data_IF_483196498949
#
_entry.id   IF_483196498949
#
_cell.length_a   1.000
_cell.length_b   1.000
_cell.length_c   1.000
_cell.angle_alpha   90.00
_cell.angle_beta   90.00
_cell.angle_gamma   90.00
#
_symmetry.space_group_name_H-M   'P 1'
#
loop_
_entity.id
_entity.type
_entity.pdbx_description
1 polymer ?
#
# COMPACT_ATOMS: atom_id res chain seq x y z
N UNK A 1 34.68 -45.76 15.85
CA UNK A 1 32.34 -45.34 16.12
C UNK A 1 32.19 -44.15 16.77
N UNK A 2 32.42 -42.69 16.83
CA UNK A 2 31.64 -41.89 17.40
C UNK A 2 31.50 -40.38 17.06
N UNK A 3 30.24 -40.59 15.86
CA UNK A 3 29.78 -39.22 15.32
C UNK A 3 29.29 -38.28 16.36
N UNK A 4 30.22 -37.51 16.46
CA UNK A 4 29.29 -35.97 17.30
C UNK A 4 28.60 -35.02 16.44
N UNK A 5 26.82 -35.08 16.43
CA UNK A 5 26.34 -34.61 15.54
C UNK A 5 25.91 -33.16 16.33
N UNK A 6 26.88 -32.42 16.02
CA UNK A 6 26.21 -30.55 16.65
C UNK A 6 24.57 -30.24 15.75
N UNK A 7 23.69 -30.43 16.31
CA UNK A 7 22.89 -29.75 16.27
C UNK A 7 23.16 -28.49 16.00
N UNK A 8 22.90 -27.60 15.41
CA UNK A 8 23.14 -26.61 15.41
C UNK A 8 21.45 -25.34 15.38
N UNK A 9 21.30 -25.45 16.57
CA UNK A 9 19.90 -24.37 16.96
C UNK A 9 19.73 -23.23 15.78
N UNK A 10 19.05 -23.05 14.97
CA UNK A 10 18.92 -22.20 14.40
C UNK A 10 17.70 -21.44 15.43
N UNK A 11 18.21 -20.67 15.89
CA UNK A 11 17.11 -19.94 16.67
C UNK A 11 16.65 -18.81 15.20
N UNK A 12 15.29 -19.44 15.18
CA UNK A 12 14.32 -18.52 14.51
C UNK A 12 14.40 -17.27 15.77
N UNK A 13 14.63 -15.87 15.01
CA UNK A 13 14.89 -14.86 15.42
C UNK A 13 13.19 -14.50 15.06
N UNK A 14 12.23 -14.63 15.96
CA UNK A 14 10.98 -14.20 15.83
C UNK A 14 10.77 -12.86 15.74
N UNK A 15 9.75 -12.16 14.84
CA UNK A 15 9.30 -11.62 13.90
C UNK A 15 8.69 -10.41 15.13
N UNK A 16 9.72 -9.32 16.31
CA UNK A 16 9.00 -8.57 17.47
C UNK A 16 9.12 -7.04 16.75
N UNK A 17 9.89 -6.90 15.54
CA UNK A 17 10.05 -5.50 15.26
C UNK A 17 8.76 -5.32 14.38
N UNK A 18 7.96 -5.86 13.88
CA UNK A 18 6.56 -5.58 12.82
C UNK A 18 5.23 -5.21 14.10
N UNK A 19 5.68 -6.11 14.70
CA UNK A 19 4.43 -5.95 16.11
C UNK A 19 4.50 -5.07 17.04
N UNK A 20 5.41 -4.14 16.70
CA UNK A 20 5.41 -3.03 17.42
C UNK A 20 5.22 -2.12 17.23
N UNK A 21 4.83 -2.08 15.48
CA UNK A 21 4.47 -0.81 14.74
C UNK A 21 3.12 -0.76 14.19
N UNK A 22 2.21 -2.12 14.47
CA UNK A 22 0.79 -2.43 14.66
C UNK A 22 0.03 -1.32 15.88
N UNK A 23 0.82 -1.38 16.77
CA UNK A 23 -0.19 -1.11 18.04
C UNK A 23 -0.28 0.60 18.33
N UNK A 24 0.57 0.98 17.40
CA UNK A 24 0.52 2.56 17.22
C UNK A 24 -1.14 3.01 16.45
N UNK A 25 -1.64 1.71 15.11
CA UNK A 25 -2.76 1.83 14.50
C UNK A 25 -4.24 1.88 15.45
N UNK A 26 -4.03 1.15 16.85
CA UNK A 26 -5.33 0.81 17.95
C UNK A 26 -5.20 2.16 18.28
N UNK A 27 -5.04 3.54 17.91
CA UNK A 27 -5.87 4.73 18.02
C UNK A 27 -7.04 4.88 17.60
N UNK A 28 -7.14 4.43 16.44
CA UNK A 28 -8.33 4.82 15.65
C UNK A 28 -9.81 4.70 16.40
N UNK A 29 -10.09 5.79 16.96
CA UNK A 29 -11.61 5.46 17.19
C UNK A 29 -12.39 4.49 16.09
N UNK A 30 -12.78 3.62 16.56
CA UNK A 30 -13.52 2.84 15.61
C UNK A 30 -14.83 3.68 15.38
N UNK A 31 -15.59 4.12 14.45
CA UNK A 31 -16.43 4.91 14.25
C UNK A 31 -17.53 3.92 14.86
N UNK A 32 -18.38 4.74 15.52
CA UNK A 32 -20.02 4.15 16.43
C UNK A 32 -20.39 3.34 15.89
N UNK A 33 -20.64 2.78 14.36
CA UNK A 33 -20.54 2.20 14.43
C UNK A 33 -19.90 1.63 12.81
N UNK A 34 -19.43 0.12 12.73
CA UNK A 34 -18.22 -0.65 11.69
C UNK A 34 -19.11 0.05 10.37
N UNK A 35 -18.13 0.68 9.35
CA UNK A 35 -18.94 0.66 7.91
C UNK A 35 -19.34 -0.76 7.34
N UNK A 36 -20.85 -1.02 6.95
CA UNK A 36 -21.22 -1.96 6.92
C UNK A 36 -20.07 -2.92 5.01
N UNK A 37 -20.00 -3.74 5.33
CA UNK A 37 -19.09 -4.27 4.65
C UNK A 37 -19.85 -4.29 3.02
N UNK A 38 -19.26 -3.55 1.93
CA UNK A 38 -19.96 -3.44 0.49
C UNK A 38 -20.48 -4.85 0.37
N UNK A 39 -21.24 -4.94 -0.45
CA UNK A 39 -21.90 -6.36 -1.19
C UNK A 39 -20.98 -6.56 -2.39
N UNK A 40 -19.66 -7.13 -2.13
CA UNK A 40 -18.77 -7.38 -3.19
C UNK A 40 -19.37 -8.16 -4.16
N UNK A 41 -20.21 -9.29 -4.21
CA UNK A 41 -20.22 -10.04 -5.20
C UNK A 41 -21.54 -9.33 -5.78
N UNK A 42 -22.08 -8.30 -5.79
CA UNK A 42 -23.17 -7.73 -6.50
C UNK A 42 -22.25 -6.98 -8.00
N UNK A 43 -21.31 -7.48 -7.93
CA UNK A 43 -20.63 -6.41 -9.33
C UNK A 43 -19.61 -7.84 -10.05
N UNK A 44 -18.90 -7.37 -11.04
CA UNK A 44 -18.03 -8.52 -11.85
C UNK A 44 -16.65 -8.48 -10.91
N UNK A 45 -16.77 -9.71 -10.39
CA UNK A 45 -15.62 -10.35 -9.62
C UNK A 45 -14.37 -10.80 -11.00
N UNK A 46 -13.26 -9.99 -10.45
CA UNK A 46 -12.00 -10.62 -11.30
C UNK A 46 -11.24 -11.60 -10.10
N UNK A 47 -10.82 -12.46 -9.92
CA UNK A 47 -9.83 -14.03 -9.64
C UNK A 47 -8.52 -12.93 -9.98
N UNK A 48 -7.78 -14.00 -9.00
CA UNK A 48 -6.20 -13.63 -9.71
C UNK A 48 -5.69 -15.14 -9.66
N UNK A 49 -4.36 -15.27 -10.65
CA UNK A 49 -3.42 -16.25 -10.95
C UNK A 49 -2.04 -15.92 -10.18
N UNK A 50 -1.49 -16.53 -9.75
CA UNK A 50 0.07 -16.08 -9.05
C UNK A 50 0.83 -16.57 -10.25
N UNK A 51 1.50 -15.50 -10.47
CA UNK A 51 2.90 -15.66 -11.41
C UNK A 51 3.74 -16.08 -10.90
N UNK A 52 4.38 -15.25 -10.55
CA UNK A 52 6.08 -15.28 -9.38
C UNK A 52 5.73 -14.68 -7.90
N UNK A 53 6.62 -15.43 -6.71
CA UNK A 53 6.51 -15.03 -5.39
C UNK A 53 8.04 -14.48 -5.31
N UNK A 54 7.81 -12.76 -5.09
CA UNK A 54 8.81 -12.28 -5.06
C UNK A 54 9.27 -12.05 -3.40
N UNK A 55 10.64 -12.25 -2.86
CA UNK A 55 11.19 -11.96 -1.33
C UNK A 55 10.21 -10.92 -1.09
N UNK A 56 9.72 -10.84 0.05
CA UNK A 56 9.76 -9.30 0.95
C UNK A 56 9.82 -8.84 2.21
N UNK A 57 10.26 -8.03 2.79
CA UNK A 57 10.57 -7.71 4.33
C UNK A 57 9.31 -8.33 5.21
N UNK A 58 9.69 -9.18 6.22
CA UNK A 58 8.26 -9.51 7.01
C UNK A 58 9.01 -8.05 8.32
N UNK A 59 9.72 -7.24 8.74
CA UNK A 59 9.60 -6.16 9.41
C UNK A 59 8.98 -4.95 8.88
N UNK A 60 8.45 -4.91 7.73
CA UNK A 60 7.77 -3.79 6.53
C UNK A 60 6.50 -3.88 6.75
N UNK A 61 5.89 -2.83 7.56
CA UNK A 61 4.75 -2.59 7.85
C UNK A 61 3.82 -1.44 6.58
N UNK A 62 4.26 -2.23 5.46
CA UNK A 62 3.98 -1.57 4.09
C UNK A 62 2.51 -0.92 4.22
N UNK A 63 2.47 0.37 3.73
CA UNK A 63 1.88 1.90 3.40
C UNK A 63 1.67 2.19 2.09
N UNK A 64 2.63 2.30 1.03
CA UNK A 64 2.67 2.60 -0.21
C UNK A 64 3.67 1.48 -0.91
N UNK A 65 3.60 1.11 -1.77
CA UNK A 65 4.24 0.08 -3.08
C UNK A 65 4.38 0.84 -4.32
N UNK A 66 5.24 1.31 -5.01
CA UNK A 66 5.42 1.47 -6.52
C UNK A 66 6.66 0.73 -7.14
N UNK A 67 6.80 0.54 -8.96
CA UNK A 67 7.64 0.16 -8.96
C UNK A 67 8.29 1.78 -9.83
N UNK A 68 9.75 1.86 -9.41
CA UNK A 68 10.54 2.95 -9.85
C UNK A 68 11.87 2.31 -10.43
N UNK A 69 11.77 3.05 -12.01
CA UNK A 69 13.04 2.61 -12.82
C UNK A 69 13.60 0.74 -12.30
N UNK A 70 12.70 0.15 -12.30
CA UNK A 70 12.93 -1.11 -12.43
C UNK A 70 13.13 -2.08 -10.44
N UNK A 71 13.05 -0.93 -9.86
CA UNK A 71 12.69 -1.61 -8.43
C UNK A 71 12.10 -1.02 -7.68
N UNK A 72 11.26 -1.53 -6.39
CA UNK A 72 10.48 -0.90 -5.81
C UNK A 72 11.00 0.45 -4.90
N UNK A 73 9.86 1.03 -5.02
CA UNK A 73 9.96 2.28 -3.77
C UNK A 73 8.96 1.58 -2.94
N UNK A 74 9.27 1.63 -1.93
CA UNK A 74 7.93 0.98 -0.63
C UNK A 74 8.40 2.21 0.46
N UNK A 75 7.00 2.52 1.14
CA UNK A 75 6.69 3.54 2.54
C UNK A 75 6.44 2.27 3.35
N UNK A 76 6.76 2.69 4.59
CA UNK A 76 6.67 1.77 5.90
C UNK A 76 5.96 2.84 7.07
N UNK A 77 5.14 2.16 7.56
CA UNK A 77 4.21 3.14 8.85
C UNK A 77 5.36 1.96 10.26
N UNK A 78 5.06 2.97 10.78
CA UNK A 78 4.92 2.64 12.42
C UNK A 78 5.67 3.99 13.47
N UNK A 79 5.24 4.82 14.32
CA UNK A 79 5.70 5.63 15.14
C UNK A 79 7.56 5.62 15.38
N UNK A 80 8.42 5.77 15.31
CA UNK A 80 10.10 5.56 15.08
C UNK A 80 10.60 4.63 14.21
N UNK A 81 9.49 3.95 13.50
CA UNK A 81 9.95 3.12 12.74
C UNK A 81 9.97 3.30 11.13
N UNK A 82 9.05 4.34 10.42
CA UNK A 82 8.87 4.73 9.47
C UNK A 82 9.77 5.40 8.89
N UNK A 83 9.39 4.53 7.58
CA UNK A 83 10.95 4.97 6.39
C UNK A 83 10.34 4.70 5.00
N UNK A 84 11.37 5.47 4.05
CA UNK A 84 10.74 5.04 2.84
C UNK A 84 11.87 4.25 2.25
N UNK A 85 11.96 3.64 1.23
CA UNK A 85 12.97 2.62 0.99
C UNK A 85 13.31 2.38 -0.48
N UNK A 86 13.99 2.34 -0.77
CA UNK A 86 14.43 1.73 -2.29
C UNK A 86 14.91 0.14 -2.35
N UNK A 87 14.53 -0.75 -2.99
CA UNK A 87 14.17 -2.04 -2.80
C UNK A 87 14.74 -2.56 -4.66
N UNK A 88 15.37 -3.62 -4.16
CA UNK A 88 15.85 -4.71 -5.34
C UNK A 88 14.64 -5.20 -5.95
N UNK A 89 14.24 -5.20 -7.15
CA UNK A 89 12.66 -6.24 -7.89
C UNK A 89 12.98 -7.81 -7.24
N UNK A 90 13.94 -8.24 -7.19
CA UNK A 90 13.99 -9.67 -7.79
C UNK A 90 14.65 -10.05 -6.37
N UNK A 91 15.33 -9.48 -5.47
CA UNK A 91 15.71 -10.23 -4.00
C UNK A 91 15.43 -9.88 -2.91
N UNK A 92 14.36 -8.62 -2.82
CA UNK A 92 13.97 -7.33 -1.58
C UNK A 92 14.81 -7.36 -1.18
N UNK A 93 16.41 -6.96 -1.69
CA UNK A 93 17.71 -6.31 -0.89
C UNK A 93 17.07 -4.82 -0.72
N UNK A 94 16.98 -4.23 0.57
CA UNK A 94 17.07 -2.89 0.65
C UNK A 94 18.32 -2.09 0.09
N UNK A 95 18.30 -1.37 -1.29
CA UNK A 95 19.59 -0.78 -1.72
C UNK A 95 19.00 0.75 -1.04
N UNK A 96 18.50 1.44 -0.46
CA UNK A 96 18.90 2.78 -0.35
C UNK A 96 17.44 2.77 1.01
N UNK A 97 17.76 3.32 1.67
CA UNK A 97 16.48 3.41 3.23
C UNK A 97 17.09 5.19 3.55
N UNK A 98 15.93 5.66 3.81
CA UNK A 98 15.62 7.07 5.09
C UNK A 98 14.56 6.70 5.77
N UNK A 99 14.76 6.82 7.26
CA UNK A 99 14.49 7.16 8.22
C UNK A 99 13.41 8.25 8.41
N UNK A 100 11.74 8.14 9.03
CA UNK A 100 11.16 9.99 9.18
C UNK A 100 11.76 9.89 10.26
N UNK A 101 11.47 11.13 10.79
CA UNK A 101 11.47 11.46 12.27
C UNK A 101 10.61 10.67 13.03
N UNK A 102 11.06 10.19 14.41
CA UNK A 102 9.96 9.35 15.11
C UNK A 102 8.24 10.12 15.20
N UNK A 103 7.96 11.07 15.25
CA UNK A 103 6.61 11.69 15.88
C UNK A 103 5.97 11.27 14.38
N UNK A 104 6.47 10.43 13.32
CA UNK A 104 5.82 10.82 11.44
C UNK A 104 5.22 9.48 11.87
N UNK A 105 4.29 8.97 11.36
CA UNK A 105 3.90 7.74 11.09
C UNK A 105 3.68 8.15 8.96
N UNK A 106 4.78 6.84 8.61
CA UNK A 106 4.77 7.28 6.74
C UNK A 106 3.88 6.33 6.21
N UNK A 107 3.03 7.05 5.42
CA UNK A 107 1.78 6.35 4.75
C UNK A 107 2.39 6.27 3.26
N UNK A 108 1.25 6.24 2.06
CA UNK A 108 1.36 5.77 0.71
C UNK A 108 2.23 6.99 0.03
N UNK A 109 2.51 6.64 -0.96
CA UNK A 109 4.18 6.81 -1.52
C UNK A 109 3.17 7.59 -3.17
N UNK A 110 3.41 8.34 -3.69
CA UNK A 110 3.63 8.56 -5.64
C UNK A 110 4.39 8.66 -6.13
N UNK A 111 5.00 8.39 -7.23
CA UNK A 111 6.01 9.42 -8.35
C UNK A 111 4.94 10.28 -9.06
N UNK A 112 5.52 11.69 -9.78
CA UNK A 112 5.13 12.50 -10.15
C UNK A 112 6.36 13.56 -10.68
N UNK A 113 6.85 13.41 -11.89
CA UNK A 113 7.36 14.71 -12.27
C UNK A 113 9.07 14.26 -11.51
N UNK A 114 9.21 13.12 -11.27
CA UNK A 114 10.58 12.82 -10.68
C UNK A 114 10.87 12.94 -9.14
N UNK A 115 9.72 13.34 -8.83
CA UNK A 115 10.09 13.58 -7.18
C UNK A 115 8.73 12.03 -6.63
N UNK A 116 9.44 11.69 -5.22
CA UNK A 116 8.71 11.09 -4.70
C UNK A 116 7.90 12.21 -3.77
N UNK A 117 6.21 11.69 -3.93
CA UNK A 117 5.61 12.17 -2.35
C UNK A 117 5.24 11.18 -1.74
N UNK A 118 5.92 11.49 -0.36
CA UNK A 118 5.48 10.55 0.56
C UNK A 118 4.18 10.91 1.83
N UNK A 119 2.84 10.57 1.98
CA UNK A 119 2.42 10.89 3.08
C UNK A 119 2.42 10.13 4.83
N UNK A 120 2.19 11.41 5.44
CA UNK A 120 2.23 10.96 7.10
C UNK A 120 0.55 10.53 6.71
N UNK A 121 0.28 9.63 8.24
CA UNK A 121 -0.89 9.63 8.65
C UNK A 121 -1.90 10.76 9.10
N UNK A 122 -1.21 11.10 10.82
CA UNK A 122 -1.63 12.82 11.15
C UNK A 122 -1.40 13.64 11.19
N UNK A 123 0.04 13.89 10.11
CA UNK A 123 1.18 15.07 10.60
C UNK A 123 0.59 16.01 9.41
N UNK A 124 0.08 15.66 8.65
CA UNK A 124 -0.36 16.64 8.04
C UNK A 124 0.03 17.41 6.89
N UNK A 125 2.05 16.90 6.94
CA UNK A 125 2.97 16.47 6.36
C UNK A 125 3.24 15.48 5.48
N UNK A 126 3.42 16.15 4.43
CA UNK A 126 4.40 14.63 3.50
C UNK A 126 5.79 15.48 3.29
N UNK A 127 6.35 14.36 2.55
CA UNK A 127 8.04 14.41 2.69
C UNK A 127 8.02 14.44 0.83
N UNK A 128 8.92 14.93 0.42
CA UNK A 128 9.14 15.04 -0.93
C UNK A 128 10.86 14.62 -1.26
N UNK A 129 11.30 13.87 -1.54
CA UNK A 129 12.27 13.19 -2.46
C UNK A 129 12.83 13.26 -3.28
N UNK A 130 13.77 13.11 -4.34
CA UNK A 130 14.24 12.81 -5.92
C UNK A 130 14.04 11.10 -6.58
N UNK A 131 13.64 11.24 -6.82
CA UNK A 131 13.25 9.80 -7.17
C UNK A 131 14.42 8.61 -7.36
N UNK A 132 15.37 8.84 -7.93
CA UNK A 132 16.39 8.42 -8.37
C UNK A 132 17.18 8.09 -7.02
N UNK A 133 17.49 8.65 -6.11
CA UNK A 133 18.32 9.11 -5.12
C UNK A 133 17.61 9.23 -3.95
N UNK A 134 16.64 8.97 -3.92
CA UNK A 134 15.86 9.45 -2.53
C UNK A 134 16.53 10.62 -1.53
N UNK A 135 16.87 11.44 -2.16
CA UNK A 135 17.59 12.82 -1.84
C UNK A 135 16.23 13.80 -1.15
N UNK A 136 16.31 14.40 0.33
CA UNK A 136 15.04 15.08 0.86
C UNK A 136 15.06 16.40 -0.51
N UNK A 137 13.87 16.68 -1.01
CA UNK A 137 13.75 17.76 -1.31
C UNK A 137 13.10 18.83 -0.69
N UNK A 138 12.58 18.56 0.18
CA UNK A 138 11.59 19.07 0.96
C UNK A 138 10.46 18.65 1.62
N UNK A 139 9.24 19.53 2.45
CA UNK A 139 8.13 19.12 2.76
C UNK A 139 7.03 19.70 2.03
N UNK A 140 5.43 19.01 2.54
CA UNK A 140 4.70 19.68 1.90
C UNK A 140 3.59 19.63 2.93
N UNK A 141 2.30 20.51 2.97
CA UNK A 141 1.10 20.36 3.98
C UNK A 141 0.22 19.89 3.32
N UNK A 142 -1.25 19.41 3.72
CA UNK A 142 -2.48 18.81 3.34
C UNK A 142 -3.21 18.83 4.46
N UNK A 143 -4.22 18.61 3.97
CA UNK A 143 -5.46 18.78 5.11
C UNK A 143 -5.63 17.22 5.62
N UNK A 144 -6.86 17.19 6.62
CA UNK A 144 -7.23 16.09 6.72
C UNK A 144 -5.72 14.50 6.58
N UNK A 145 -6.27 13.56 7.12
CA UNK A 145 -5.97 12.21 7.02
C UNK A 145 -4.88 11.79 5.58
N UNK A 146 -3.89 10.96 5.51
CA UNK A 146 -3.31 10.33 4.55
C UNK A 146 -2.87 9.26 4.45
N UNK A 147 -3.82 8.47 3.46
CA UNK A 147 -3.55 7.08 3.60
C UNK A 147 -2.91 6.62 2.19
N UNK A 148 -3.14 6.44 1.28
CA UNK A 148 -2.92 5.74 -0.04
C UNK A 148 -2.48 6.92 -1.19
N UNK A 149 -1.42 6.93 -1.76
CA UNK A 149 -1.19 7.74 -2.74
C UNK A 149 -0.59 7.35 -3.89
N UNK A 150 -1.63 7.50 -5.27
CA UNK A 150 -1.10 7.49 -6.50
C UNK A 150 -1.15 8.69 -7.40
N UNK A 151 -0.60 8.84 -8.27
CA UNK A 151 -0.33 9.93 -9.64
C UNK A 151 -1.15 9.30 -10.69
N UNK A 152 -2.23 10.16 -11.52
CA UNK A 152 -2.50 9.69 -12.79
C UNK A 152 -1.93 10.81 -13.74
N UNK A 153 -0.32 10.95 -13.45
CA UNK A 153 0.42 11.90 -14.26
C UNK A 153 0.20 12.98 -14.76
N UNK A 154 -0.87 13.94 -14.26
CA UNK A 154 -0.98 15.23 -13.66
C UNK A 154 -1.21 15.57 -12.40
N UNK A 155 -1.57 14.91 -11.89
CA UNK A 155 -2.12 15.32 -10.43
C UNK A 155 -2.00 14.21 -9.20
N UNK A 156 -1.51 14.35 -8.49
CA UNK A 156 -1.53 13.94 -7.41
C UNK A 156 -2.91 13.22 -6.45
N UNK A 157 -3.29 11.64 -6.26
CA UNK A 157 -4.38 10.97 -5.91
C UNK A 157 -4.08 10.62 -4.81
N UNK A 158 -5.59 11.23 -3.78
CA UNK A 158 -5.02 10.33 -2.40
C UNK A 158 -5.95 10.12 -1.85
N UNK A 159 -5.98 8.80 -1.23
CA UNK A 159 -7.35 8.30 -0.21
C UNK A 159 -6.79 9.15 1.39
N UNK A 160 -8.19 8.55 2.35
CA UNK A 160 -7.85 8.85 3.59
C UNK A 160 -8.40 7.62 4.71
N UNK A 161 -9.09 7.05 4.43
CA UNK A 161 -9.98 5.64 4.68
C UNK A 161 -11.33 6.58 4.52
N UNK A 162 -11.73 7.38 4.11
CA UNK A 162 -13.07 7.38 3.59
C UNK A 162 -13.25 7.33 2.27
N UNK A 163 -14.76 7.68 2.22
CA UNK A 163 -15.44 6.88 0.49
C UNK A 163 -14.98 8.51 -0.65
N UNK A 164 -13.60 8.77 -0.07
CA UNK A 164 -13.69 10.07 -1.36
C UNK A 164 -12.08 9.48 -1.53
N UNK A 165 -11.62 10.35 -2.86
CA UNK A 165 -10.24 10.25 -3.33
C UNK A 165 -10.12 11.82 -3.50
N UNK A 166 -9.48 12.69 -3.37
CA UNK A 166 -8.96 13.89 -3.40
C UNK A 166 -8.24 13.73 -4.17
N UNK A 167 -7.82 14.69 -5.71
CA UNK A 167 -7.01 15.04 -6.09
C UNK A 167 -6.33 16.67 -6.31
N UNK A 168 -4.74 16.46 -5.72
CA UNK A 168 -4.08 17.44 -5.72
C UNK A 168 -3.29 17.88 -6.48
N UNK A 169 -3.15 19.19 -7.12
CA UNK A 169 -2.02 19.84 -7.66
C UNK A 169 -0.78 19.70 -6.78
N UNK A 170 0.72 18.65 -7.88
CA UNK A 170 1.45 18.96 -6.75
C UNK A 170 2.48 19.64 -7.14
N UNK A 171 2.27 21.32 -7.15
CA UNK A 171 3.02 22.18 -6.71
C UNK A 171 2.29 23.28 -6.01
N UNK A 172 1.08 22.85 -5.39
CA UNK A 172 0.69 23.59 -4.32
C UNK A 172 0.03 22.59 -3.32
N UNK A 173 -0.09 21.37 -3.31
CA UNK A 173 -0.74 20.37 -2.72
C UNK A 173 -2.31 21.04 -2.25
N UNK A 174 -2.67 21.22 -3.17
CA UNK A 174 -4.75 22.08 -2.82
C UNK A 174 -5.38 21.09 -3.54
N UNK A 175 -6.18 20.74 -2.84
CA UNK A 175 -7.62 20.02 -3.47
C UNK A 175 -8.06 20.45 -4.31
N UNK A 176 -7.93 20.29 -5.61
CA UNK A 176 -8.55 20.88 -6.62
C UNK A 176 -9.95 19.82 -7.07
N UNK A 177 -9.93 18.56 -6.62
CA UNK A 177 -11.56 17.65 -7.08
C UNK A 177 -11.12 16.71 -5.42
N UNK A 178 -12.64 16.33 -5.57
CA UNK A 178 -13.06 15.17 -5.07
C UNK A 178 -13.61 14.18 -5.87
N UNK A 179 -13.53 13.32 -5.58
CA UNK A 179 -14.10 11.89 -6.31
C UNK A 179 -15.14 10.69 -4.42
N UNK A 180 -16.09 10.77 -5.38
CA UNK A 180 -16.64 9.53 -4.10
C UNK A 180 -17.04 8.30 -5.09
N UNK A 181 -16.15 7.54 -4.13
CA UNK A 181 -15.97 5.96 -4.88
C UNK A 181 -17.22 5.31 -4.56
N UNK A 182 -17.90 4.72 -5.38
CA UNK A 182 -19.33 3.99 -4.88
C UNK A 182 -19.28 2.40 -5.73
N UNK A 183 -19.80 1.35 -4.89
CA UNK A 183 -20.12 0.33 -5.00
C UNK A 183 -21.85 -0.07 -5.26
N UNK A 184 -22.31 -0.40 -6.51
CA UNK A 184 -23.75 -0.25 -6.72
C UNK A 184 -24.49 1.03 -6.18
N UNK A 185 -24.13 2.24 -6.76
CA UNK A 185 -24.15 3.44 -5.84
C UNK A 185 -23.92 3.70 -4.31
N UNK A 186 -23.47 2.84 -3.19
CA UNK A 186 -23.60 3.14 -2.14
C UNK A 186 -22.03 3.22 -1.85
N UNK A 187 -21.65 3.99 -1.18
CA UNK A 187 -20.28 4.97 -0.65
C UNK A 187 -19.38 3.43 -0.40
N UNK A 188 -18.21 3.71 -0.98
CA UNK A 188 -17.19 2.59 -0.39
C UNK A 188 -16.11 3.00 0.93
N UNK A 189 -16.03 2.96 2.06
CA UNK A 189 -15.20 3.38 3.26
C UNK A 189 -13.86 2.26 2.92
N UNK A 190 -12.85 3.11 4.01
CA UNK A 190 -11.69 2.49 3.95
C UNK A 190 -10.77 2.26 2.78
N UNK A 191 -10.96 3.25 1.79
CA UNK A 191 -10.17 3.11 1.05
C UNK A 191 -8.72 3.31 1.63
N UNK A 192 -7.56 2.41 1.20
CA UNK A 192 -6.06 2.91 1.40
C UNK A 192 -5.16 2.77 0.53
N UNK A 193 -3.77 1.97 0.45
CA UNK A 193 -3.11 2.47 -0.86
C UNK A 193 -3.88 2.38 -1.62
N UNK A 194 -3.37 3.24 -2.80
CA UNK A 194 -4.04 3.12 -4.34
C UNK A 194 -2.79 2.74 -5.42
N UNK A 195 -3.09 2.70 -6.45
CA UNK A 195 -2.28 2.71 -7.77
C UNK A 195 -2.98 3.42 -9.17
N UNK A 196 -2.36 3.97 -9.80
CA UNK A 196 -2.88 4.27 -11.34
C UNK A 196 -2.81 3.34 -12.42
N UNK A 197 -3.75 2.81 -12.94
CA UNK A 197 -3.10 1.76 -13.96
C UNK A 197 -4.02 1.45 -14.64
N UNK A 198 -3.97 1.70 -16.39
CA UNK A 198 -4.46 1.65 -17.28
C UNK A 198 -5.53 3.05 -17.27
N UNK A 199 -5.55 4.08 -16.33
CA UNK A 199 -6.91 4.86 -16.54
C UNK A 199 -7.61 4.60 -15.41
N UNK A 200 -7.15 3.72 -14.58
CA UNK A 200 -8.27 2.92 -13.58
C UNK A 200 -7.47 3.60 -12.30
N UNK A 201 -8.03 3.72 -11.18
CA UNK A 201 -7.32 4.01 -9.77
C UNK A 201 -7.90 2.67 -9.45
N UNK A 202 -6.74 1.34 -9.08
CA UNK A 202 -6.69 1.04 -8.17
C UNK A 202 -6.82 1.13 -6.59
N UNK A 203 -7.61 0.51 -6.02
CA UNK A 203 -7.93 0.56 -4.28
C UNK A 203 -7.38 -0.44 -3.32
N UNK A 204 -6.70 -0.56 -2.81
CA UNK A 204 -6.97 -1.51 -1.52
C UNK A 204 -8.14 -1.26 -0.62
N UNK A 205 -8.89 -1.93 0.16
CA UNK A 205 -9.95 -1.79 1.63
C UNK A 205 -9.58 -2.13 2.35
N UNK A 206 -9.40 -1.88 3.37
CA UNK A 206 -8.23 -1.84 4.64
C UNK A 206 -9.29 -2.94 5.26
N UNK A 207 -8.58 -3.79 5.83
CA UNK A 207 -9.16 -5.34 6.74
C UNK A 207 -9.94 -6.25 5.48
N UNK A 208 -10.05 -6.15 4.17
CA UNK A 208 -10.46 -7.04 3.19
C UNK A 208 -9.58 -7.59 2.53
N UNK A 209 -9.82 -8.78 1.88
CA UNK A 209 -9.02 -9.07 0.73
C UNK A 209 -8.67 -8.63 -0.57
N UNK A 210 -9.82 -7.68 -1.02
CA UNK A 210 -10.55 -6.44 -2.17
C UNK A 210 -9.21 -5.76 -2.25
N UNK A 211 -9.07 -5.74 -3.62
CA UNK A 211 -8.84 -4.47 -4.34
C UNK A 211 -10.23 -4.03 -5.44
N UNK A 212 -10.21 -2.64 -5.46
CA UNK A 212 -11.34 -2.14 -6.21
C UNK A 212 -10.37 -1.48 -7.57
N UNK A 213 -11.47 -1.49 -8.74
CA UNK A 213 -10.75 -1.10 -9.98
C UNK A 213 -12.15 0.29 -9.87
N UNK A 214 -11.84 1.65 -10.23
CA UNK A 214 -12.64 2.51 -10.10
C UNK A 214 -11.99 3.51 -11.04
N UNK A 215 -13.03 4.03 -11.60
CA UNK A 215 -13.71 5.12 -12.60
C UNK A 215 -12.94 6.54 -12.03
N UNK A 216 -12.01 7.23 -12.84
CA UNK A 216 -11.38 8.29 -12.13
C UNK A 216 -12.73 9.63 -12.81
N UNK A 217 -12.71 9.62 -13.47
CA UNK A 217 -14.20 10.37 -14.00
C UNK A 217 -15.22 10.35 -12.77
N UNK A 218 -15.86 9.34 -12.65
CA UNK A 218 -17.38 9.83 -11.69
C UNK A 218 -17.00 8.58 -10.30
N UNK A 219 -16.17 7.84 -10.22
CA UNK A 219 -15.98 7.17 -9.17
C UNK A 219 -16.40 6.14 -9.03
N UNK A 220 -17.29 5.53 -10.28
CA UNK A 220 -17.85 4.14 -10.12
C UNK A 220 -16.90 3.00 -9.70
N UNK A 221 -17.00 2.05 -9.00
CA UNK A 221 -15.95 0.89 -9.34
C UNK A 221 -16.75 -0.14 -10.20
N UNK A 222 -15.34 -0.09 -11.22
CA UNK A 222 -15.68 -0.88 -12.07
C UNK A 222 -15.78 -2.77 -12.36
N UNK A 223 -15.08 -2.76 -10.85
CA UNK A 223 -14.55 -4.44 -10.78
C UNK A 223 -14.12 -4.65 -9.56
N UNK A 224 -14.09 -5.55 -9.02
CA UNK A 224 -13.19 -5.86 -7.81
C UNK A 224 -12.53 -7.10 -7.89
N UNK A 225 -11.06 -6.96 -7.60
CA UNK A 225 -10.51 -8.02 -7.30
C UNK A 225 -10.47 -9.20 -6.21
N UNK A 226 -10.79 -9.88 -5.70
CA UNK A 226 -10.60 -10.74 -4.79
C UNK A 226 -9.45 -11.74 -4.61
N UNK A 227 -8.42 -11.03 -3.68
CA UNK A 227 -7.51 -11.79 -3.13
C UNK A 227 -7.40 -12.98 -2.01
N UNK A 228 -8.58 -12.87 -1.98
CA UNK A 228 -9.11 -14.17 -0.99
C UNK A 228 -8.29 -15.06 -0.74
N UNK A 229 -7.21 -15.44 0.35
CA UNK A 229 -6.50 -16.59 0.42
C UNK A 229 -4.99 -16.20 -0.21
N UNK A 230 -4.63 -15.08 -0.65
CA UNK A 230 -3.21 -14.90 -1.29
C UNK A 230 -1.71 -14.70 -0.26
N UNK A 231 -2.23 -14.84 0.99
CA UNK A 231 -1.08 -14.81 1.87
C UNK A 231 -1.91 -15.24 3.23
N UNK A 232 -2.87 -15.97 3.42
CA UNK A 232 -3.81 -16.40 4.75
C UNK A 232 -3.19 -16.54 5.81
N UNK A 233 -1.69 -16.90 5.72
CA UNK A 233 -1.05 -17.30 6.88
C UNK A 233 -0.13 -15.99 7.90
N UNK A 234 -0.02 -15.12 6.94
CA UNK A 234 0.25 -13.86 7.18
C UNK A 234 -0.85 -13.14 8.49
N UNK A 235 -2.22 -13.27 8.07
CA UNK A 235 -3.34 -13.05 8.98
C UNK A 235 -3.29 -13.58 9.90
N UNK A 236 -3.19 -14.69 10.17
CA UNK A 236 -3.04 -15.76 11.19
C UNK A 236 -2.00 -15.03 12.10
N UNK A 237 -0.79 -14.86 11.61
CA UNK A 237 0.14 -14.28 12.71
C UNK A 237 -0.15 -13.12 13.16
N UNK A 238 -0.58 -12.49 12.01
CA UNK A 238 -0.93 -11.25 13.47
C UNK A 238 -2.90 -10.25 12.61
N UNK A 239 -3.62 -10.32 13.54
CA UNK A 239 -4.93 -9.25 12.30
C UNK A 239 -4.09 -8.64 11.58
N UNK A 240 -3.32 -7.29 12.12
CA UNK A 240 -2.56 -6.47 11.29
C UNK A 240 -1.93 -6.49 10.34
N UNK A 241 -1.43 -8.01 10.02
CA UNK A 241 -0.89 -8.50 8.54
C UNK A 241 -1.83 -8.25 7.37
N UNK A 242 -2.13 -7.35 7.03
CA UNK A 242 -3.35 -7.01 6.06
C UNK A 242 -2.78 -7.22 4.99
N UNK A 243 -3.25 -7.70 3.94
CA UNK A 243 -3.42 -6.79 2.05
C UNK A 243 -3.35 -5.61 1.93
N UNK A 244 -1.84 -4.72 1.77
CA UNK A 244 -2.02 -3.45 1.67
C UNK A 244 -0.90 -3.45 0.48
N UNK A 245 -0.91 -2.57 -0.21
CA UNK A 245 0.58 -2.20 -1.46
C UNK A 245 0.03 -2.81 -2.81
N UNK A 246 0.32 -2.05 -3.84
CA UNK A 246 -0.04 -2.42 -4.98
C UNK A 246 0.64 -1.92 -6.26
N UNK A 247 1.15 -2.53 -6.91
CA UNK A 247 2.65 -1.61 -7.94
C UNK A 247 2.09 -2.28 -9.30
N UNK A 248 2.28 -0.99 -10.52
CA UNK A 248 2.39 -1.59 -11.35
C UNK A 248 3.39 -1.36 -12.81
N UNK A 249 3.58 -2.71 -13.51
CA UNK A 249 4.72 -2.16 -14.42
C UNK A 249 4.38 -1.31 -15.68
N UNK A 250 4.23 -0.39 -16.56
CA UNK A 250 3.45 -0.18 -17.38
C UNK A 250 4.15 -0.77 -18.97
N UNK A 251 5.51 -0.79 -19.03
CA UNK A 251 6.31 -1.79 -20.03
C UNK A 251 6.37 -2.94 -20.02
N UNK A 252 6.29 -3.80 -19.30
CA UNK A 252 5.59 -5.49 -19.14
C UNK A 252 4.01 -5.51 -18.38
N UNK A 253 3.38 -4.14 -18.22
CA UNK A 253 1.99 -4.50 -18.12
C UNK A 253 1.88 -5.86 -16.93
N UNK A 254 2.86 -5.64 -15.97
CA UNK A 254 2.65 -7.06 -14.95
C UNK A 254 1.84 -5.94 -13.77
N UNK A 255 1.51 -6.80 -13.01
CA UNK A 255 0.96 -6.59 -11.74
C UNK A 255 1.06 -6.71 -10.32
N UNK A 256 1.65 -6.51 -9.01
CA UNK A 256 2.01 -7.07 -8.24
C UNK A 256 1.36 -6.44 -6.98
N UNK A 257 1.45 -7.45 -5.93
CA UNK A 257 0.27 -7.12 -4.67
C UNK A 257 1.55 -7.39 -3.19
N UNK A 258 1.33 -6.57 -2.46
CA UNK A 258 1.69 -7.45 -1.17
C UNK A 258 0.53 -7.34 0.34
N UNK A 259 1.46 -7.19 0.99
CA UNK A 259 0.77 -7.21 2.55
C UNK A 259 1.87 -6.61 3.77
N UNK A 260 1.07 -5.99 4.78
CA UNK A 260 1.86 -5.41 6.11
C UNK A 260 2.25 -6.72 6.61
N UNK A 261 3.93 -6.76 6.64
CA UNK A 261 4.96 -7.39 7.24
C UNK A 261 4.52 -9.10 6.25
N UNK A 262 4.11 -9.01 5.17
CA UNK A 262 4.07 -10.21 4.37
C UNK A 262 5.22 -10.54 4.00
N UNK A 263 5.77 -12.19 3.64
CA UNK A 263 7.13 -12.29 3.47
C UNK A 263 7.01 -12.62 1.95
N UNK A 264 6.04 -12.15 0.99
CA UNK A 264 5.93 -11.97 -0.07
C UNK A 264 5.19 -10.60 -1.35
N UNK A 265 6.07 -10.42 -2.01
CA UNK A 265 5.23 -9.51 -3.01
C UNK A 265 5.12 -10.55 -4.11
N UNK A 266 3.52 -10.50 -4.92
CA UNK A 266 3.23 -11.66 -5.53
C UNK A 266 2.94 -10.74 -6.75
N UNK A 267 3.73 -11.46 -7.94
CA UNK A 267 3.46 -10.79 -9.70
C UNK A 267 2.35 -11.66 -9.46
N UNK A 268 0.87 -11.35 -9.56
CA UNK A 268 -0.65 -11.60 -10.25
C UNK A 268 -0.52 -11.06 -11.53
N UNK A 269 -2.06 -12.09 -12.54
CA UNK A 269 -2.22 -12.25 -13.46
C UNK A 269 -4.00 -12.25 -13.46
N UNK A 270 -4.90 -11.25 -12.93
CA UNK A 270 -6.20 -11.15 -13.14
C UNK A 270 -6.65 -12.01 -14.01
N UNK A 271 -7.80 -12.38 -13.90
CA UNK A 271 -8.84 -13.66 -14.22
C UNK A 271 -9.97 -13.66 -14.22
N UNK A 272 -11.30 -13.78 -14.72
CA UNK A 272 -12.56 -14.21 -14.54
C UNK A 272 -12.72 -15.14 -13.57
N UNK A 273 -13.60 -14.11 -12.32
CA UNK A 273 -13.99 -15.32 -11.38
C UNK A 273 -15.50 -15.79 -11.53
N UNK A 274 -15.17 -17.58 -11.79
CA UNK A 274 -16.00 -18.02 -12.10
C UNK A 274 -17.51 -18.20 -10.47
#
# INVERSE_FOLDING_TARGET
MKFRIFAAALLALSSGACQKKAQGVNQVKEPAEAPVAPDWKAHPMLGYEVLRELPHDTGAFTQGLLLSHGDWIETTGGYGTSSIRRVEKETGKVLRKRDLPANFFGEGVADLDGKLHQLTWHGRQGFLYDTKTLEPLGNFRYDGEGWGLTSDGASLVMSDGSDRLRFLDPKTFRVWRELRVRLNGKPVNLLNELEFIEGEIFANVWHSDFILRINPKDGTVLGVIDLTGIDAKSRRLDPEHVLNGIAYDPQSRELFVTGKCWPKIYQIRLIPKQ
#
